data_IF_328469183511
#
_entry.id   IF_328469183511
#
_cell.length_a   1.000
_cell.length_b   1.000
_cell.length_c   1.000
_cell.angle_alpha   90.00
_cell.angle_beta   90.00
_cell.angle_gamma   90.00
#
_symmetry.space_group_name_H-M   'P 1'
#
loop_
_entity.id
_entity.type
_entity.pdbx_description
1 polymer ?
#
# COMPACT_ATOMS: atom_id res chain seq x y z
N UNK A 1 17.33 -27.37 29.40
CA UNK A 1 16.28 -25.72 29.99
C UNK A 1 17.17 -24.89 29.68
N UNK A 2 16.75 -23.49 28.69
CA UNK A 2 17.75 -22.58 28.83
C UNK A 2 17.77 -22.24 29.95
N UNK A 3 19.46 -21.62 30.62
CA UNK A 3 19.51 -21.04 31.23
C UNK A 3 19.69 -19.13 31.02
N UNK A 4 18.64 -18.69 31.66
CA UNK A 4 18.05 -17.36 31.02
C UNK A 4 19.03 -16.40 31.77
N UNK A 5 20.35 -16.40 31.63
CA UNK A 5 20.89 -15.42 32.88
C UNK A 5 21.20 -14.01 32.51
N UNK A 6 20.44 -13.89 31.21
CA UNK A 6 20.42 -12.33 30.64
C UNK A 6 19.97 -11.11 31.78
N UNK A 7 20.61 -9.79 31.96
CA UNK A 7 20.43 -9.11 32.18
C UNK A 7 18.93 -8.29 31.92
N UNK A 8 17.89 -8.35 32.53
CA UNK A 8 17.10 -6.43 31.61
C UNK A 8 16.98 -5.73 32.73
N UNK A 9 17.02 -4.70 31.27
CA UNK A 9 17.86 -3.31 31.57
C UNK A 9 16.17 -2.83 31.95
N UNK A 10 15.67 -1.91 33.09
CA UNK A 10 15.09 -1.10 33.19
C UNK A 10 14.79 0.21 33.09
N UNK A 11 14.65 1.15 32.19
CA UNK A 11 15.26 2.36 32.02
C UNK A 11 13.35 3.47 32.33
N UNK A 12 14.24 4.66 33.71
CA UNK A 12 13.43 5.54 34.25
C UNK A 12 12.83 6.06 33.32
N UNK A 13 11.86 6.91 33.59
CA UNK A 13 11.09 7.78 32.76
C UNK A 13 11.61 8.87 32.55
N UNK A 14 12.59 9.66 33.42
CA UNK A 14 13.18 10.82 33.26
C UNK A 14 14.77 10.16 32.06
N UNK A 15 14.98 9.47 32.44
CA UNK A 15 16.54 8.76 31.46
C UNK A 15 15.55 9.00 30.27
N UNK A 16 14.76 7.97 29.64
CA UNK A 16 14.06 8.11 28.66
C UNK A 16 13.96 9.33 28.13
N UNK A 17 13.43 10.26 28.41
CA UNK A 17 12.97 11.85 28.25
C UNK A 17 14.71 12.44 27.95
N UNK A 18 15.41 12.38 28.93
CA UNK A 18 17.06 12.66 28.99
C UNK A 18 17.64 12.59 27.02
N UNK A 19 17.45 11.30 26.83
CA UNK A 19 17.97 10.85 25.85
C UNK A 19 16.99 11.20 24.45
N UNK A 20 15.86 11.30 24.73
CA UNK A 20 15.03 12.18 23.52
C UNK A 20 15.59 13.70 23.16
N UNK A 21 15.61 14.22 24.64
CA UNK A 21 16.12 16.29 24.22
C UNK A 21 17.26 15.76 23.58
N UNK A 22 18.25 14.79 23.82
CA UNK A 22 19.43 14.98 23.34
C UNK A 22 19.35 14.77 22.02
N UNK A 23 18.92 13.61 21.57
CA UNK A 23 18.81 13.46 19.80
C UNK A 23 17.72 14.55 19.22
N UNK A 24 17.02 15.50 20.09
CA UNK A 24 16.46 16.38 19.51
C UNK A 24 17.11 17.80 19.33
N UNK A 25 18.71 17.93 19.99
CA UNK A 25 19.93 18.87 19.72
C UNK A 25 20.18 18.54 18.77
N UNK A 26 20.06 17.36 17.89
CA UNK A 26 20.58 17.17 16.98
C UNK A 26 22.28 16.95 17.03
N UNK A 27 22.91 16.88 18.11
CA UNK A 27 24.29 16.70 18.36
C UNK A 27 25.06 15.40 18.52
N UNK A 28 23.81 14.34 18.60
CA UNK A 28 24.44 12.90 17.92
C UNK A 28 23.25 12.03 17.32
N UNK A 29 23.91 11.12 16.63
CA UNK A 29 22.48 9.96 16.14
C UNK A 29 22.38 8.97 16.57
N UNK A 30 21.14 8.69 16.56
CA UNK A 30 20.79 7.55 17.92
C UNK A 30 21.54 6.11 17.35
N UNK A 31 22.74 5.93 16.67
CA UNK A 31 23.45 4.96 16.86
C UNK A 31 24.89 5.27 17.88
N UNK A 32 24.99 6.53 17.94
CA UNK A 32 25.93 7.08 18.79
C UNK A 32 25.18 7.37 20.06
N UNK A 33 24.18 7.83 20.31
CA UNK A 33 23.59 7.78 21.84
C UNK A 33 23.47 6.44 22.18
N UNK A 34 22.74 5.21 21.11
CA UNK A 34 22.76 3.88 21.73
C UNK A 34 24.33 3.27 21.98
N UNK A 35 25.12 3.52 21.76
CA UNK A 35 26.41 2.75 22.05
C UNK A 35 27.11 3.94 23.61
N UNK A 36 26.84 5.37 23.51
CA UNK A 36 27.24 6.17 24.46
C UNK A 36 26.54 5.54 26.36
N UNK A 37 25.12 5.17 25.85
CA UNK A 37 24.25 5.08 27.07
C UNK A 37 24.30 3.02 26.97
N UNK A 38 24.74 2.84 26.17
CA UNK A 38 24.41 1.04 26.02
C UNK A 38 23.12 0.61 25.72
N UNK A 39 22.04 1.79 25.21
CA UNK A 39 20.91 1.06 24.74
C UNK A 39 21.07 0.62 23.45
N UNK A 40 20.19 -0.24 22.53
CA UNK A 40 19.91 -0.71 21.78
C UNK A 40 19.50 0.32 20.81
N UNK A 41 19.58 0.89 19.22
CA UNK A 41 18.72 1.50 18.57
C UNK A 41 17.02 0.95 18.56
N UNK A 42 16.49 0.00 18.55
CA UNK A 42 15.28 -0.26 19.01
C UNK A 42 14.67 -0.37 20.04
N UNK A 43 15.65 0.21 20.94
CA UNK A 43 14.98 0.67 22.36
C UNK A 43 14.55 2.50 22.42
N UNK A 44 15.53 2.86 21.70
CA UNK A 44 15.64 4.08 21.18
C UNK A 44 13.98 4.43 20.63
N UNK A 45 13.47 3.76 19.18
CA UNK A 45 12.98 4.04 18.58
C UNK A 45 11.39 3.62 18.99
N UNK A 46 11.51 2.48 20.07
CA UNK A 46 9.89 2.29 20.85
C UNK A 46 9.75 3.58 21.69
N UNK A 47 10.82 4.38 22.73
CA UNK A 47 10.73 5.59 22.83
C UNK A 47 10.15 6.46 21.94
N UNK A 48 10.76 6.58 20.73
CA UNK A 48 10.29 8.05 19.70
C UNK A 48 8.89 7.46 19.70
N UNK A 49 8.36 6.13 19.08
CA UNK A 49 7.18 5.87 19.03
C UNK A 49 6.02 6.05 20.42
N UNK A 50 6.62 5.39 21.43
CA UNK A 50 5.78 5.72 22.88
C UNK A 50 5.57 7.25 23.02
N UNK A 51 6.50 8.32 22.86
CA UNK A 51 6.05 9.24 23.43
C UNK A 51 5.85 10.39 21.77
N UNK A 52 5.50 10.12 20.92
CA UNK A 52 5.47 10.61 19.89
C UNK A 52 6.07 11.47 18.80
N UNK A 53 6.97 11.27 18.89
CA UNK A 53 8.54 11.90 18.94
C UNK A 53 8.64 11.82 16.79
N UNK A 54 7.26 12.27 16.29
CA UNK A 54 7.92 12.32 14.73
C UNK A 54 8.90 13.08 14.55
N UNK A 55 9.32 14.31 15.21
CA UNK A 55 10.49 14.84 14.42
C UNK A 55 12.05 13.97 14.29
N UNK A 56 12.02 12.82 15.67
CA UNK A 56 12.77 11.92 15.67
C UNK A 56 13.07 10.30 15.17
N UNK A 57 11.38 10.78 14.25
CA UNK A 57 11.49 9.16 13.57
C UNK A 57 12.82 8.83 12.03
N UNK A 58 13.01 8.01 11.57
CA UNK A 58 14.30 8.04 10.59
C UNK A 58 13.43 8.17 9.38
N UNK A 59 13.98 8.55 8.54
CA UNK A 59 13.62 8.64 7.24
C UNK A 59 13.20 7.31 6.47
N UNK A 60 12.83 6.99 5.59
CA UNK A 60 12.78 5.61 5.17
C UNK A 60 13.05 5.82 3.96
N UNK A 61 14.36 5.57 3.39
CA UNK A 61 15.05 5.15 1.99
C UNK A 61 14.71 3.86 1.70
N UNK A 62 13.72 3.78 0.68
CA UNK A 62 13.62 2.05 -0.07
C UNK A 62 14.70 2.17 -0.97
N UNK A 63 15.89 1.01 -1.12
CA UNK A 63 16.48 0.77 -2.13
C UNK A 63 15.82 0.46 -2.76
N UNK A 64 15.64 0.36 -4.47
CA UNK A 64 15.53 -0.54 -4.67
C UNK A 64 16.40 -0.64 -6.23
N UNK A 65 16.56 -1.69 -6.84
CA UNK A 65 17.36 -1.87 -8.11
C UNK A 65 17.06 -1.71 -8.91
N UNK A 66 17.67 -1.06 -10.31
CA UNK A 66 17.25 -0.57 -11.63
C UNK A 66 16.00 -1.39 -12.57
N UNK A 67 16.22 -2.51 -12.22
CA UNK A 67 15.46 -3.87 -13.09
C UNK A 67 14.24 -3.57 -12.08
N UNK A 68 13.68 -4.12 -10.67
CA UNK A 68 12.54 -3.43 -10.12
C UNK A 68 11.72 -2.25 -10.38
N UNK A 69 12.72 -1.35 -10.61
CA UNK A 69 11.99 0.15 -11.01
C UNK A 69 11.68 0.31 -12.61
N UNK A 70 11.75 -0.39 -13.29
CA UNK A 70 11.64 -1.43 -14.88
C UNK A 70 10.55 -2.17 -14.64
N UNK A 71 10.45 -2.59 -14.18
CA UNK A 71 9.25 -3.69 -14.09
C UNK A 71 8.02 -2.96 -13.62
N UNK A 72 8.39 -2.27 -11.81
CA UNK A 72 6.99 -1.60 -11.84
C UNK A 72 6.66 -0.83 -12.94
N UNK A 73 7.52 0.11 -13.76
CA UNK A 73 6.91 1.08 -14.85
C UNK A 73 6.35 0.30 -15.70
N UNK A 74 6.62 -0.49 -16.21
CA UNK A 74 6.01 -1.49 -17.33
C UNK A 74 4.84 -2.36 -16.75
N UNK A 75 4.86 -2.62 -15.43
CA UNK A 75 3.28 -3.38 -15.22
C UNK A 75 1.98 -2.09 -14.78
N UNK A 76 2.87 -0.74 -14.26
CA UNK A 76 1.91 0.37 -14.45
C UNK A 76 1.31 0.83 -15.72
N UNK A 77 2.19 0.63 -16.80
CA UNK A 77 1.76 0.76 -18.16
C UNK A 77 0.85 -0.10 -19.03
N UNK A 78 0.84 -1.73 -18.39
CA UNK A 78 -0.11 -2.58 -19.04
C UNK A 78 -1.26 -2.39 -18.14
N UNK A 79 -1.04 -2.23 -16.94
CA UNK A 79 -2.50 -1.76 -15.76
C UNK A 79 -3.07 -0.56 -16.75
N UNK A 80 -2.49 0.27 -17.01
CA UNK A 80 -3.20 1.53 -17.95
C UNK A 80 -4.09 0.87 -19.01
N UNK A 81 -3.19 0.43 -19.95
CA UNK A 81 -4.33 -0.56 -21.37
C UNK A 81 -4.75 -1.41 -21.01
N UNK A 82 -4.79 -2.11 -19.77
CA UNK A 82 -5.89 -3.45 -19.82
C UNK A 82 -7.01 -2.24 -19.29
N UNK A 83 -6.98 -1.14 -18.40
CA UNK A 83 -8.15 -0.30 -17.79
C UNK A 83 -8.99 0.61 -19.28
N UNK A 84 -8.11 0.76 -20.21
CA UNK A 84 -8.55 1.33 -21.12
C UNK A 84 -9.04 0.50 -22.19
N UNK A 85 -8.83 -0.58 -22.19
CA UNK A 85 -9.40 -1.89 -23.08
C UNK A 85 -10.77 -2.26 -22.56
N UNK A 86 -10.66 -2.22 -21.11
CA UNK A 86 -12.29 -2.70 -20.62
C UNK A 86 -12.96 -1.49 -20.66
N UNK A 87 -13.14 -0.65 -20.19
CA UNK A 87 -13.92 1.00 -20.69
C UNK A 87 -14.19 0.72 -22.11
N UNK A 88 -13.35 0.36 -23.13
CA UNK A 88 -14.18 0.03 -24.62
C UNK A 88 -15.29 -0.88 -24.89
N UNK A 89 -14.65 -1.95 -24.58
CA UNK A 89 -15.53 -3.46 -24.18
C UNK A 89 -17.04 -3.19 -23.63
N UNK A 90 -16.73 -2.39 -22.55
CA UNK A 90 -18.22 -2.36 -21.77
C UNK A 90 -19.03 -1.22 -22.55
N UNK A 91 -18.64 -0.37 -23.73
CA UNK A 91 -18.93 0.81 -24.57
C UNK A 91 -19.47 0.28 -25.02
N UNK A 92 -18.58 -0.62 -26.19
CA UNK A 92 -18.90 -1.85 -27.10
C UNK A 92 -20.30 -2.26 -26.77
N UNK A 93 -20.33 -3.09 -25.93
CA UNK A 93 -21.24 -4.07 -25.33
C UNK A 93 -22.68 -3.28 -24.93
N UNK A 94 -22.67 -2.02 -24.69
CA UNK A 94 -23.75 -1.14 -24.13
C UNK A 94 -24.17 -0.84 -25.77
N UNK A 95 -23.38 -0.35 -26.68
CA UNK A 95 -23.52 0.02 -27.64
C UNK A 95 -24.24 -1.28 -28.58
N UNK A 96 -24.04 -2.61 -28.34
CA UNK A 96 -24.73 -3.67 -28.98
C UNK A 96 -26.02 -3.95 -28.24
N UNK A 97 -26.03 -3.69 -26.65
CA UNK A 97 -27.27 -3.85 -26.04
C UNK A 97 -28.48 -2.91 -26.44
N UNK A 98 -27.72 -1.88 -27.17
CA UNK A 98 -28.52 -0.58 -27.67
C UNK A 98 -29.24 -0.91 -29.07
N UNK A 99 -28.28 -1.04 -29.42
CA UNK A 99 -28.82 -1.79 -30.94
C UNK A 99 -29.95 -2.90 -31.45
N UNK A 100 -29.70 -4.14 -30.40
CA UNK A 100 -30.37 -4.77 -30.21
C UNK A 100 -32.06 -4.92 -29.80
N UNK A 101 -31.92 -3.78 -28.73
CA UNK A 101 -33.15 -3.17 -28.14
C UNK A 101 -34.10 -2.55 -29.28
N UNK A 102 -33.12 -1.59 -30.19
CA UNK A 102 -33.86 -0.94 -31.55
C UNK A 102 -34.44 -2.08 -32.14
N UNK A 103 -33.72 -2.92 -32.90
CA UNK A 103 -33.87 -3.87 -33.66
C UNK A 103 -35.45 -4.90 -32.87
N UNK A 104 -35.27 -5.18 -31.61
CA UNK A 104 -36.47 -6.20 -31.42
C UNK A 104 -37.47 -5.31 -31.21
N UNK A 105 -37.59 -3.66 -31.26
CA UNK A 105 -38.71 -3.01 -31.38
C UNK A 105 -39.07 -3.05 -32.43
N UNK A 106 -38.31 -2.62 -33.73
CA UNK A 106 -38.52 -2.88 -35.11
C UNK A 106 -39.23 -4.23 -35.74
N UNK A 107 -38.77 -5.49 -35.15
CA UNK A 107 -39.27 -6.71 -34.91
C UNK A 107 -40.75 -6.82 -34.83
N UNK A 108 -41.12 -6.00 -33.67
CA UNK A 108 -42.48 -5.88 -33.15
C UNK A 108 -42.16 -6.75 -31.65
N UNK A 109 -41.33 -6.73 -31.29
CA UNK A 109 -40.95 -7.58 -29.81
C UNK A 109 -40.80 -5.91 -28.79
N UNK A 110 -41.84 -6.35 -27.66
CA UNK A 110 -41.40 -4.96 -26.00
C UNK A 110 -39.95 -4.79 -26.15
N UNK A 111 -39.25 -5.65 -26.08
CA UNK A 111 -37.54 -5.70 -25.71
C UNK A 111 -36.69 -6.72 -26.34
N UNK A 112 -35.58 -6.49 -26.27
CA UNK A 112 -34.25 -7.26 -26.43
C UNK A 112 -34.52 -8.78 -25.63
N UNK A 113 -34.92 -8.71 -24.25
CA UNK A 113 -34.60 -10.03 -23.31
C UNK A 113 -36.04 -10.58 -24.38
N UNK A 114 -37.51 -10.31 -24.56
CA UNK A 114 -38.20 -11.25 -25.02
C UNK A 114 -37.72 -11.57 -26.90
N UNK A 115 -37.21 -10.74 -27.41
CA UNK A 115 -36.27 -11.61 -28.85
C UNK A 115 -35.28 -13.26 -28.31
N UNK A 116 -34.56 -12.14 -27.42
CA UNK A 116 -33.21 -13.32 -26.59
C UNK A 116 -34.46 -14.82 -26.58
N UNK A 117 -35.11 -14.91 -25.14
CA UNK A 117 -35.92 -16.11 -24.70
C UNK A 117 -36.84 -16.68 -26.16
N UNK A 118 -36.80 -15.91 -27.40
CA UNK A 118 -37.63 -16.71 -28.59
C UNK A 118 -36.78 -17.17 -29.55
N UNK A 119 -35.51 -16.54 -29.46
CA UNK A 119 -34.57 -17.50 -30.09
C UNK A 119 -34.04 -18.63 -30.14
N UNK A 120 -33.92 -18.58 -28.06
CA UNK A 120 -33.42 -20.22 -27.82
C UNK A 120 -32.07 -19.95 -27.60
N UNK A 121 -30.93 -19.06 -28.14
CA UNK A 121 -29.50 -18.68 -28.03
C UNK A 121 -28.99 -18.85 -27.08
N UNK A 122 -28.08 -20.31 -26.32
CA UNK A 122 -27.69 -20.60 -24.94
C UNK A 122 -26.88 -19.40 -24.82
N UNK A 123 -26.48 -19.21 -23.99
CA UNK A 123 -24.74 -18.63 -24.08
C UNK A 123 -23.14 -19.03 -24.62
#
# INVERSE_FOLDING_TARGET
MYKNDGYVRRYSESFKLKVLDELSKGNHSKRQVGLLYGIQPSTINEWIKKYNRKDLMNTRVLVQTDDELTRIKALQKELKQLKELLIKKDLDKLIDDSYLTVAAKKLGYKDALELKKKLNIKP
#
